data_IF_260950516952
#
_entry.id   IF_260950516952
#
_cell.length_a   1.000
_cell.length_b   1.000
_cell.length_c   1.000
_cell.angle_alpha   90.00
_cell.angle_beta   90.00
_cell.angle_gamma   90.00
#
_symmetry.space_group_name_H-M   'P 1'
#
loop_
_entity.id
_entity.type
_entity.pdbx_description
1 polymer ?
#
# COMPACT_ATOMS: atom_id res chain seq x y z
N UNK A 1 -10.90 11.80 -4.14
CA UNK A 1 -10.43 11.44 -3.03
C UNK A 1 -9.44 10.24 -2.87
N UNK A 2 -7.78 10.32 -2.45
CA UNK A 2 -7.29 8.94 -2.02
C UNK A 2 -7.39 9.20 -0.88
N UNK A 3 -7.76 7.71 0.11
CA UNK A 3 -7.93 7.51 0.86
C UNK A 3 -7.60 6.95 1.67
N UNK A 4 -6.39 6.13 0.76
CA UNK A 4 -6.02 4.32 0.97
C UNK A 4 -4.70 4.22 1.64
N UNK A 5 -3.95 5.91 1.35
CA UNK A 5 -2.50 6.07 1.75
C UNK A 5 -2.39 5.49 3.10
N UNK A 6 -1.40 4.92 3.49
CA UNK A 6 -0.41 4.44 4.85
C UNK A 6 0.59 4.88 4.86
N UNK A 7 1.36 5.54 5.75
CA UNK A 7 2.83 5.45 5.72
C UNK A 7 3.39 5.03 7.24
N UNK A 8 4.61 4.64 6.91
CA UNK A 8 5.27 3.65 7.46
C UNK A 8 6.85 4.26 8.02
N UNK A 9 7.38 4.83 8.96
CA UNK A 9 8.55 5.66 9.44
C UNK A 9 8.96 4.24 10.38
N UNK A 10 10.17 3.78 10.30
CA UNK A 10 11.12 3.80 11.46
C UNK A 10 12.21 4.38 12.15
N UNK A 11 11.65 5.05 12.65
CA UNK A 11 12.59 6.33 13.63
C UNK A 11 12.47 7.49 12.61
N UNK A 12 14.15 7.29 11.63
CA UNK A 12 13.71 8.42 10.22
C UNK A 12 13.69 7.83 8.85
N UNK A 13 13.48 6.55 8.89
CA UNK A 13 13.51 5.70 7.60
C UNK A 13 11.95 5.24 7.50
N UNK A 14 11.33 6.27 6.13
CA UNK A 14 10.25 5.53 5.64
C UNK A 14 10.33 4.51 4.73
N UNK A 15 9.69 3.57 5.16
CA UNK A 15 9.09 1.76 4.25
C UNK A 15 9.00 2.48 2.57
N UNK A 16 9.57 2.47 1.79
CA UNK A 16 8.80 2.93 -0.15
C UNK A 16 9.54 1.78 -0.96
N UNK A 17 8.42 1.43 -1.80
CA UNK A 17 8.42 0.50 -3.35
C UNK A 17 10.23 0.98 -3.86
N UNK A 18 9.65 2.11 -3.59
CA UNK A 18 11.03 3.32 -4.53
C UNK A 18 12.32 3.07 -4.37
N UNK A 19 12.73 3.29 -2.73
CA UNK A 19 13.16 3.83 -1.94
C UNK A 19 13.90 2.36 -1.01
N UNK A 20 15.65 2.39 -0.81
CA UNK A 20 15.99 1.11 -0.44
C UNK A 20 15.78 -0.21 -1.26
N UNK A 21 16.28 -1.57 -0.68
CA UNK A 21 16.18 -2.47 -1.40
C UNK A 21 14.57 -3.69 -1.29
N UNK A 22 14.25 -3.86 -2.28
CA UNK A 22 12.73 -4.86 -2.25
C UNK A 22 14.01 -6.25 -2.61
N UNK A 23 13.63 -7.12 -1.28
CA UNK A 23 14.89 -8.43 -1.61
C UNK A 23 14.05 -9.47 -1.75
N UNK A 24 12.38 -9.42 -1.60
CA UNK A 24 11.38 -10.31 -1.77
C UNK A 24 10.00 -9.27 -2.21
N UNK A 25 9.20 -9.25 -3.19
CA UNK A 25 7.89 -8.98 -3.19
C UNK A 25 6.93 -9.51 -3.75
N UNK A 26 5.87 -9.89 -3.17
CA UNK A 26 4.36 -10.83 -4.16
C UNK A 26 3.53 -9.86 -3.88
N UNK A 27 2.34 -9.78 -4.67
CA UNK A 27 0.55 -9.55 -4.84
C UNK A 27 0.15 -10.91 -4.94
N UNK A 28 -0.90 -10.90 -4.46
CA UNK A 28 -1.54 -11.88 -4.45
C UNK A 28 -3.90 -11.28 -4.85
N UNK A 29 -4.39 -11.69 -5.16
CA UNK A 29 -5.65 -11.71 -5.75
C UNK A 29 -6.30 -12.60 -4.97
N UNK A 30 -7.21 -12.61 -4.17
CA UNK A 30 -7.83 -13.62 -3.52
C UNK A 30 -9.66 -13.41 -4.03
N UNK A 31 -9.93 -13.72 -5.37
CA UNK A 31 -11.32 -13.25 -5.51
C UNK A 31 -12.45 -13.89 -4.74
N UNK A 32 -12.50 -15.04 -4.33
CA UNK A 32 -13.33 -15.78 -3.66
C UNK A 32 -13.00 -14.83 -1.76
N UNK A 33 -12.29 -14.62 -1.03
CA UNK A 33 -12.29 -13.96 0.10
C UNK A 33 -12.42 -11.89 -0.79
N UNK A 34 -12.37 -11.41 -1.44
CA UNK A 34 -12.21 -10.34 -2.10
C UNK A 34 -11.18 -9.48 -1.32
N UNK A 35 -10.08 -10.39 -1.62
CA UNK A 35 -9.06 -9.28 -0.67
C UNK A 35 -7.86 -9.38 -1.84
N UNK A 36 -6.59 -8.60 -2.00
CA UNK A 36 -5.52 -8.36 -2.14
C UNK A 36 -3.93 -8.32 -0.92
N UNK A 37 -3.72 -9.30 -1.08
CA UNK A 37 -2.30 -9.18 -0.09
C UNK A 37 -0.77 -9.10 -0.50
N UNK A 38 -0.27 -8.35 0.03
CA UNK A 38 1.12 -7.73 -0.49
C UNK A 38 2.27 -8.45 0.47
N UNK A 39 2.96 -9.26 -0.38
CA UNK A 39 4.14 -9.43 1.13
C UNK A 39 5.40 -8.72 0.33
N UNK A 40 6.18 -8.09 1.73
CA UNK A 40 7.62 -7.83 0.55
C UNK A 40 8.52 -7.99 2.14
N UNK A 41 9.55 -8.35 1.61
CA UNK A 41 11.06 -8.06 2.28
C UNK A 41 11.56 -7.09 1.98
N UNK A 42 11.68 -5.68 2.56
CA UNK A 42 12.08 -4.61 2.64
C UNK A 42 13.82 -4.33 3.41
N UNK A 43 14.75 -4.08 2.91
CA UNK A 43 16.11 -3.36 3.33
C UNK A 43 16.05 -1.91 2.94
N UNK A 44 15.89 -1.77 4.25
CA UNK A 44 15.93 -0.01 4.36
C UNK A 44 17.68 0.88 3.64
N UNK A 45 17.67 1.75 3.17
CA UNK A 45 19.07 2.42 2.86
C UNK A 45 19.96 1.95 4.14
N UNK A 46 19.78 2.63 5.56
CA UNK A 46 20.60 2.30 6.49
C UNK A 46 21.01 0.87 6.66
N UNK A 47 19.88 -0.02 6.56
CA UNK A 47 20.29 -1.55 6.75
C UNK A 47 18.92 -2.02 7.40
N UNK A 48 18.10 -1.63 7.83
CA UNK A 48 17.01 -2.12 8.56
C UNK A 48 15.85 -3.19 7.68
N UNK A 49 16.10 -4.40 8.30
CA UNK A 49 15.71 -5.23 6.95
C UNK A 49 13.53 -5.78 7.66
N UNK A 50 13.23 -5.46 6.86
CA UNK A 50 11.45 -6.46 7.85
C UNK A 50 11.20 -6.94 6.57
N UNK A 51 9.91 -7.75 7.02
CA UNK A 51 8.44 -8.09 6.46
C UNK A 51 7.83 -7.51 6.69
N UNK A 52 6.67 -7.50 5.39
CA UNK A 52 5.83 -6.30 5.35
C UNK A 52 4.67 -6.89 4.68
N UNK A 53 3.47 -7.80 5.72
CA UNK A 53 2.25 -7.66 5.01
C UNK A 53 1.12 -6.98 4.82
N UNK A 54 0.70 -6.44 3.55
CA UNK A 54 -0.60 -5.63 3.60
C UNK A 54 -1.46 -6.48 2.86
N UNK A 55 -2.77 -6.42 3.65
CA UNK A 55 -4.02 -6.94 2.75
C UNK A 55 -4.86 -5.75 3.31
N UNK A 56 -5.89 -5.76 1.75
CA UNK A 56 -6.74 -4.90 1.34
C UNK A 56 -8.02 -5.68 1.34
N UNK A 57 -8.97 -5.33 1.69
CA UNK A 57 -10.22 -6.00 1.66
C UNK A 57 -11.67 -4.65 0.82
N UNK A 58 -12.35 -5.32 -0.32
CA UNK A 58 -13.12 -4.43 -0.79
C UNK A 58 -15.00 -4.88 0.23
N UNK A 59 -15.49 -4.32 0.63
CA UNK A 59 -16.34 -5.83 0.77
C UNK A 59 -17.51 -6.34 -0.17
N UNK A 60 -17.88 -6.95 -0.49
CA UNK A 60 -19.25 -7.82 -1.20
C UNK A 60 -20.80 -7.52 -0.38
N UNK A 61 -20.58 -7.27 0.73
CA UNK A 61 -21.54 -7.48 1.87
C UNK A 61 -21.81 -5.79 2.29
N UNK A 62 -21.14 -5.20 2.66
CA UNK A 62 -21.22 -3.71 3.10
C UNK A 62 -20.36 -2.85 1.82
N UNK A 63 -21.31 -2.83 0.93
CA UNK A 63 -20.59 -1.70 0.08
C UNK A 63 -19.69 -0.34 -0.13
N UNK A 64 -19.97 0.33 0.90
CA UNK A 64 -19.62 1.43 1.61
C UNK A 64 -17.61 1.04 2.54
N UNK A 65 -17.60 -0.27 2.74
CA UNK A 65 -17.07 -0.76 3.64
C UNK A 65 -15.50 -1.21 2.71
N UNK A 66 -14.48 -0.37 2.99
CA UNK A 66 -12.90 -1.08 2.24
C UNK A 66 -11.91 -0.97 4.01
N UNK A 67 -11.41 -2.02 4.02
CA UNK A 67 -10.09 -2.32 5.14
C UNK A 67 -9.15 -2.41 4.75
N UNK A 68 -7.60 -1.74 5.21
CA UNK A 68 -6.38 -2.22 5.40
C UNK A 68 -5.81 -2.71 6.54
N UNK A 69 -5.35 -4.01 6.53
CA UNK A 69 -4.79 -4.23 7.69
C UNK A 69 -3.11 -4.44 7.37
N UNK A 70 -2.19 -4.00 8.18
CA UNK A 70 -0.52 -4.11 7.89
C UNK A 70 -0.07 -4.73 9.04
N UNK A 71 1.01 -6.03 8.27
CA UNK A 71 1.72 -6.68 9.69
C UNK A 71 3.16 -6.23 9.59
N UNK A 72 3.94 -5.67 9.93
CA UNK A 72 4.86 -5.56 10.39
C UNK A 72 6.01 -6.05 11.30
N UNK A 73 7.19 -6.65 10.88
CA UNK A 73 7.60 -7.64 11.33
C UNK A 73 9.14 -7.21 11.15
N UNK A 74 9.95 -6.63 12.11
CA UNK A 74 11.01 -5.71 12.12
C UNK A 74 11.89 -7.23 12.23
N UNK A 75 12.88 -7.74 11.36
CA UNK A 75 13.72 -8.57 11.44
C UNK A 75 15.43 -8.69 12.02
N UNK A 76 15.58 -7.13 12.11
CA UNK A 76 17.46 -7.09 12.22
C UNK A 76 17.07 -6.00 13.16
N UNK A 77 16.40 -4.90 14.17
CA UNK A 77 16.47 -3.83 14.57
C UNK A 77 14.91 -3.49 15.83
N UNK A 78 15.24 -2.77 16.35
CA UNK A 78 14.43 -2.43 17.13
C UNK A 78 14.06 -0.96 16.83
N UNK A 79 12.87 -0.14 16.33
CA UNK A 79 12.79 1.39 16.06
C UNK A 79 11.40 1.67 16.96
N UNK A 80 11.53 3.03 16.85
CA UNK A 80 9.97 3.77 17.18
C UNK A 80 9.45 3.77 15.72
N UNK A 81 8.14 2.81 15.16
CA UNK A 81 7.22 2.91 14.33
C UNK A 81 6.44 3.95 14.36
N UNK A 82 5.94 4.90 13.57
CA UNK A 82 5.18 5.82 13.20
C UNK A 82 4.21 5.10 12.00
N UNK A 83 2.56 4.98 11.96
CA UNK A 83 1.87 5.21 11.10
C UNK A 83 0.79 5.86 10.67
N UNK A 84 1.33 6.61 9.91
CA UNK A 84 0.30 7.83 9.25
C UNK A 84 -0.59 7.53 8.10
N UNK A 85 -1.95 7.37 8.49
CA UNK A 85 -2.76 7.36 7.43
C UNK A 85 -3.42 8.82 7.00
N UNK A 86 -3.57 8.95 5.48
CA UNK A 86 -3.88 9.52 4.76
C UNK A 86 -5.00 9.75 3.83
N UNK A 87 -5.62 11.28 4.01
CA UNK A 87 -7.05 11.44 3.24
C UNK A 87 -6.73 12.66 2.07
N UNK A 88 -6.10 12.13 1.15
CA UNK A 88 -5.81 12.89 -0.22
C UNK A 88 -7.16 13.74 -0.64
N UNK A 89 -7.44 15.00 -0.84
CA UNK A 89 -8.68 15.40 -1.53
C UNK A 89 -8.55 15.51 -3.08
N UNK A 90 -7.02 16.29 -3.15
CA UNK A 90 -6.43 16.67 -4.37
C UNK A 90 -6.21 15.95 -5.54
N UNK A 91 -7.05 14.81 -5.77
CA UNK A 91 -6.87 13.64 -6.54
C UNK A 91 -7.71 14.21 -7.74
N UNK A 92 -6.72 13.50 -9.14
CA UNK A 92 -7.78 14.54 -10.19
C UNK A 92 -7.90 13.02 -11.23
N UNK A 93 -8.95 12.97 -11.99
CA UNK A 93 -8.98 11.92 -12.68
C UNK A 93 -8.49 12.02 -14.34
N UNK A 94 -7.63 10.92 -14.53
CA UNK A 94 -7.17 11.12 -15.73
C UNK A 94 -7.72 11.02 -17.06
N UNK A 95 -7.94 11.85 -18.10
CA UNK A 95 -8.77 11.76 -19.33
C UNK A 95 -7.69 11.18 -20.63
N UNK A 96 -8.00 11.24 -21.37
CA UNK A 96 -7.28 11.12 -23.01
C UNK A 96 -8.43 10.76 -23.88
N UNK A 97 -8.47 11.97 -24.93
CA UNK A 97 -9.96 12.21 -25.37
C UNK A 97 -9.78 10.86 -26.88
N UNK A 98 -8.39 10.35 -26.81
CA UNK A 98 -7.82 9.27 -28.03
C UNK A 98 -7.98 7.67 -27.42
N UNK A 99 -8.20 7.98 -25.93
CA UNK A 99 -8.22 6.30 -25.54
C UNK A 99 -9.17 5.52 -25.59
N UNK A 100 -9.69 4.70 -26.22
CA UNK A 100 -11.23 3.98 -26.29
C UNK A 100 -11.38 3.49 -25.37
N UNK A 101 -10.59 3.39 -24.10
CA UNK A 101 -11.25 2.92 -22.44
C UNK A 101 -11.45 3.80 -21.70
N UNK A 102 -11.25 5.02 -22.04
CA UNK A 102 -11.62 5.77 -21.25
C UNK A 102 -13.20 6.30 -21.26
N UNK A 103 -13.81 7.01 -20.82
CA UNK A 103 -14.91 7.41 -21.02
C UNK A 103 -15.04 8.93 -21.58
N UNK A 104 -15.26 9.22 -23.11
CA UNK A 104 -15.14 10.46 -23.72
C UNK A 104 -16.46 11.29 -22.99
N UNK A 105 -15.53 12.16 -21.86
CA UNK A 105 -16.36 13.57 -21.54
C UNK A 105 -16.22 14.18 -22.51
N UNK A 106 -17.44 13.98 -22.95
CA UNK A 106 -17.96 15.40 -24.17
C UNK A 106 -18.82 16.22 -23.51
#
# INVERSE_FOLDING_TARGET
ANTQTIRITFDDEEFSMFRGTILDSQLSLDMDRGITVRNVRWLSPRGKELRLTVTRMASFHQLPLFTIEYEVEPLNFCAKAVIESVHDGTVLNYVHPCDPRLANEC
#
